data_IF_352207216414
#
_entry.id   IF_352207216414
#
_cell.length_a   1.000
_cell.length_b   1.000
_cell.length_c   1.000
_cell.angle_alpha   90.00
_cell.angle_beta   90.00
_cell.angle_gamma   90.00
#
_symmetry.space_group_name_H-M   'P 1'
#
loop_
_entity.id
_entity.type
_entity.pdbx_description
1 polymer ?
#
# COMPACT_ATOMS: atom_id res chain seq x y z
N UNK A 1 2.38 -5.26 -18.45
CA UNK A 1 2.25 -5.73 -17.36
C UNK A 1 2.67 -4.63 -15.95
N UNK A 2 2.96 -3.68 -16.01
CA UNK A 2 2.78 -2.44 -16.42
C UNK A 2 1.59 -2.60 -16.92
N UNK A 3 0.19 -1.36 -16.57
CA UNK A 3 -0.97 -1.40 -17.81
C UNK A 3 -0.23 -1.05 -19.01
N UNK A 4 -0.23 -2.18 -20.21
CA UNK A 4 0.53 -3.20 -20.74
C UNK A 4 0.73 -1.67 -21.65
N UNK A 5 0.31 -1.28 -22.29
CA UNK A 5 0.51 0.20 -22.99
C UNK A 5 -0.71 0.78 -22.33
N UNK A 6 0.03 1.81 -21.52
CA UNK A 6 -1.18 3.76 -21.25
C UNK A 6 -1.01 4.02 -23.21
N UNK A 7 -2.02 3.07 -23.71
CA UNK A 7 -2.79 3.76 -24.66
C UNK A 7 -1.93 4.49 -25.41
N UNK A 8 -0.39 4.35 -25.74
CA UNK A 8 -0.23 5.50 -26.76
C UNK A 8 0.19 6.63 -25.92
N UNK A 9 1.12 7.48 -27.21
CA UNK A 9 1.44 8.93 -27.00
C UNK A 9 0.46 9.16 -27.44
N UNK A 10 -1.01 9.36 -27.02
CA UNK A 10 -1.94 9.73 -27.75
C UNK A 10 -2.53 11.18 -26.42
N UNK A 11 -1.93 11.69 -27.04
CA UNK A 11 -2.33 13.40 -27.09
C UNK A 11 -1.84 14.41 -26.77
N UNK A 12 -0.90 15.18 -27.54
CA UNK A 12 0.09 16.15 -27.58
C UNK A 12 -0.93 17.79 -27.08
N UNK A 13 -1.31 17.70 -26.85
CA UNK A 13 -2.40 19.11 -26.42
C UNK A 13 -3.00 19.26 -24.57
N UNK A 14 -2.65 18.32 -23.88
CA UNK A 14 -3.14 18.95 -22.39
C UNK A 14 -2.41 17.90 -21.20
N UNK A 15 -0.75 18.59 -21.16
CA UNK A 15 0.12 18.17 -20.35
C UNK A 15 -0.31 18.15 -18.73
N UNK A 16 -1.04 19.21 -18.22
CA UNK A 16 -1.23 19.05 -16.92
C UNK A 16 -2.57 18.32 -16.72
N UNK A 17 -3.56 17.92 -17.66
CA UNK A 17 -4.52 17.87 -16.83
C UNK A 17 -4.22 15.99 -16.73
N UNK A 18 -3.33 15.74 -17.88
CA UNK A 18 -3.00 13.90 -17.72
C UNK A 18 -2.47 13.65 -16.44
N UNK A 19 -1.06 14.66 -16.11
CA UNK A 19 -0.46 14.77 -14.84
C UNK A 19 -1.39 14.65 -13.87
N UNK A 20 -2.57 15.26 -13.59
CA UNK A 20 -3.76 15.70 -12.23
C UNK A 20 -4.16 14.15 -12.08
N UNK A 21 -4.77 13.53 -13.18
CA UNK A 21 -5.51 12.25 -13.81
C UNK A 21 -4.67 11.24 -13.40
N UNK A 22 -2.99 11.26 -13.64
CA UNK A 22 -2.37 10.21 -13.31
C UNK A 22 -2.22 10.33 -11.37
N UNK A 23 -2.17 11.55 -10.76
CA UNK A 23 -1.94 11.59 -9.44
C UNK A 23 -2.87 11.00 -8.80
N UNK A 24 -4.41 11.65 -9.42
CA UNK A 24 -5.45 10.85 -8.22
C UNK A 24 -5.43 9.19 -8.80
N UNK A 25 -5.13 8.57 -10.00
CA UNK A 25 -5.22 7.11 -9.80
C UNK A 25 -4.09 6.69 -8.71
N UNK A 26 -3.02 7.03 -8.74
CA UNK A 26 -2.07 6.84 -7.94
C UNK A 26 -2.56 6.59 -6.57
N UNK A 27 -3.00 7.91 -5.89
CA UNK A 27 -3.91 7.86 -4.56
C UNK A 27 -4.89 7.11 -3.97
N UNK A 28 -5.86 6.71 -5.47
CA UNK A 28 -6.95 5.74 -5.15
C UNK A 28 -5.84 4.87 -4.84
N UNK A 29 -4.75 3.93 -5.85
CA UNK A 29 -4.64 2.29 -5.31
C UNK A 29 -3.77 2.64 -4.39
N UNK A 30 -3.43 4.04 -4.00
CA UNK A 30 -2.91 3.54 -2.87
C UNK A 30 -3.60 3.29 -1.06
N UNK A 31 -4.63 4.65 -1.76
CA UNK A 31 -6.10 4.31 -0.36
C UNK A 31 -6.77 3.01 -0.52
N UNK A 32 -6.55 1.84 -1.93
CA UNK A 32 -7.13 0.63 -2.16
C UNK A 32 -6.53 0.14 -0.96
N UNK A 33 -4.63 -0.45 -1.50
CA UNK A 33 -3.71 -1.34 -1.00
C UNK A 33 -3.73 -1.15 0.77
N UNK A 34 -3.56 0.29 1.32
CA UNK A 34 -4.16 0.60 2.51
C UNK A 34 -5.10 0.08 3.16
N UNK A 35 -5.71 -0.05 2.99
CA UNK A 35 -7.27 -0.45 3.35
C UNK A 35 -7.00 -2.01 3.19
N UNK A 36 -6.65 -2.86 2.27
CA UNK A 36 -6.72 -3.84 1.87
C UNK A 36 -5.27 -4.41 3.28
N UNK A 37 -4.37 -3.91 3.32
CA UNK A 37 -3.08 -3.99 4.62
C UNK A 37 -3.91 -4.54 5.67
N UNK A 38 -4.21 -2.85 6.24
CA UNK A 38 -5.41 -2.60 7.50
C UNK A 38 -6.08 -4.21 7.88
N UNK A 39 -6.73 -4.71 6.84
CA UNK A 39 -7.61 -5.69 7.04
C UNK A 39 -6.81 -7.61 7.22
N UNK A 40 -5.56 -6.95 6.78
CA UNK A 40 -4.25 -8.39 6.84
C UNK A 40 -3.74 -8.11 7.30
N UNK A 41 -3.42 -7.29 8.50
CA UNK A 41 -2.19 -6.88 9.21
C UNK A 41 -1.54 -8.44 10.24
N UNK A 42 -2.66 -9.55 10.71
CA UNK A 42 -2.54 -10.42 11.47
C UNK A 42 -2.05 -11.71 10.51
N UNK A 43 -2.56 -11.60 9.15
CA UNK A 43 -1.91 -12.38 8.18
C UNK A 43 -0.30 -12.12 7.84
N UNK A 44 0.94 -13.21 7.67
CA UNK A 44 1.99 -13.14 6.92
C UNK A 44 1.77 -12.28 5.20
N UNK A 45 1.86 -11.15 5.42
CA UNK A 45 2.14 -10.19 4.55
C UNK A 45 3.13 -10.12 3.53
N UNK A 46 3.28 -10.96 2.50
CA UNK A 46 4.71 -11.04 1.85
C UNK A 46 4.53 -9.54 0.04
N UNK A 47 5.53 -8.90 0.41
CA UNK A 47 5.58 -7.70 0.21
C UNK A 47 4.90 -7.47 -1.78
N UNK A 48 5.56 -9.01 -2.14
CA UNK A 48 4.69 -9.69 -3.48
C UNK A 48 3.83 -9.63 -3.55
N UNK A 49 2.23 -9.80 -3.24
CA UNK A 49 1.19 -10.19 -2.59
C UNK A 49 0.40 -8.49 -2.35
N UNK A 50 1.16 -8.11 -2.11
CA UNK A 50 0.38 -6.39 -1.96
C UNK A 50 0.88 -5.73 -2.87
N UNK A 51 2.22 -5.74 -3.99
CA UNK A 51 2.56 -5.49 -5.46
C UNK A 51 1.22 -6.16 -6.45
N UNK A 52 1.50 -7.80 -6.30
CA UNK A 52 0.28 -8.03 -7.34
C UNK A 52 -0.93 -7.83 -7.25
N UNK A 53 -1.37 -7.23 -5.70
CA UNK A 53 -2.91 -6.96 -5.51
C UNK A 53 -2.91 -5.14 -6.16
N UNK A 54 -1.93 -4.79 -6.14
CA UNK A 54 -1.44 -3.28 -6.67
C UNK A 54 -1.77 -3.20 -8.25
N UNK A 55 -1.25 -4.63 -8.87
CA UNK A 55 -1.49 -4.67 -10.27
C UNK A 55 0.11 -4.03 -10.82
N UNK A 56 1.15 -4.22 -9.90
CA UNK A 56 2.62 -3.63 -10.13
C UNK A 56 3.39 -4.15 -10.13
N UNK A 57 4.86 -4.10 -10.20
CA UNK A 57 5.80 -4.65 -9.70
C UNK A 57 6.78 -4.17 -8.33
N UNK A 58 7.13 -5.78 -8.01
CA UNK A 58 7.51 -5.08 -6.52
C UNK A 58 8.27 -3.94 -6.08
N UNK A 59 9.30 -3.70 -7.26
CA UNK A 59 9.63 -2.27 -7.09
C UNK A 59 9.51 -1.01 -7.41
N UNK A 60 8.37 -1.05 -8.48
CA UNK A 60 7.45 -0.23 -8.69
C UNK A 60 6.46 0.57 -7.45
N UNK A 61 6.08 -1.04 -7.28
CA UNK A 61 4.95 -0.19 -6.13
C UNK A 61 5.13 0.17 -4.87
N UNK A 62 6.69 -0.05 -4.15
CA UNK A 62 7.44 0.55 -3.32
C UNK A 62 7.91 1.87 -3.29
N UNK A 63 8.08 2.46 -4.65
CA UNK A 63 8.14 3.47 -5.14
C UNK A 63 7.65 4.41 -4.78
N UNK A 64 6.02 4.07 -5.62
CA UNK A 64 5.17 4.71 -5.61
C UNK A 64 4.27 4.88 -4.41
N UNK A 65 4.08 3.92 -3.39
CA UNK A 65 4.11 3.76 -2.23
C UNK A 65 4.58 5.14 -1.48
N UNK A 66 6.01 4.66 -0.99
CA UNK A 66 6.66 5.93 -0.76
C UNK A 66 6.73 6.98 -1.30
N UNK A 67 6.44 7.60 -2.07
CA UNK A 67 6.21 8.73 -2.78
C UNK A 67 5.01 9.18 -2.26
N UNK A 68 3.84 8.34 -2.65
CA UNK A 68 2.46 8.78 -2.01
C UNK A 68 2.38 9.01 -0.36
N UNK A 69 2.98 8.24 0.24
CA UNK A 69 2.74 8.31 1.68
C UNK A 69 3.83 8.85 2.55
N UNK A 70 4.87 8.74 1.61
CA UNK A 70 6.65 9.24 2.68
C UNK A 70 6.88 8.29 3.77
N UNK A 71 6.59 7.22 3.51
CA UNK A 71 7.30 5.60 3.97
C UNK A 71 7.43 4.66 3.41
N UNK A 72 8.44 3.93 3.50
CA UNK A 72 8.45 2.56 2.99
C UNK A 72 7.18 1.77 3.43
N UNK A 73 6.84 1.40 2.87
CA UNK A 73 5.96 -0.38 2.74
C UNK A 73 6.15 -1.28 4.08
N UNK A 74 7.05 -1.63 4.12
CA UNK A 74 8.05 -2.26 5.67
C UNK A 74 7.44 -1.94 6.65
N UNK A 75 7.67 -0.17 7.10
CA UNK A 75 7.95 0.57 7.89
C UNK A 75 6.44 0.43 8.12
N UNK A 76 5.81 1.21 7.36
CA UNK A 76 4.45 0.86 7.26
C UNK A 76 3.60 -0.36 8.08
N UNK A 77 3.90 -1.42 7.50
CA UNK A 77 3.29 -2.67 8.17
C UNK A 77 3.75 -2.73 9.66
N UNK A 78 5.27 -2.67 9.72
CA UNK A 78 5.54 -2.72 11.28
C UNK A 78 5.10 -1.84 11.99
N UNK A 79 4.58 -0.35 12.07
CA UNK A 79 3.88 0.58 12.71
C UNK A 79 3.08 0.06 13.04
N UNK A 80 2.11 0.05 12.55
CA UNK A 80 0.44 -0.63 12.24
C UNK A 80 0.13 -1.82 12.99
N UNK A 81 1.52 -3.20 12.98
CA UNK A 81 1.03 -4.16 13.52
C UNK A 81 1.69 -3.69 15.16
N UNK A 82 2.47 -2.70 15.36
CA UNK A 82 3.07 -2.64 16.85
C UNK A 82 1.89 -1.44 17.60
N UNK A 83 0.94 -0.99 16.76
CA UNK A 83 0.24 -0.20 17.10
C UNK A 83 -1.19 -0.99 17.25
N UNK A 84 -1.81 -2.04 16.51
CA UNK A 84 -2.63 -2.85 17.09
C UNK A 84 -2.10 -3.79 18.35
N UNK A 85 -1.42 -4.49 18.47
CA UNK A 85 -0.41 -5.00 19.19
C UNK A 85 -0.80 -4.03 20.73
N UNK A 86 -0.40 -3.04 20.92
CA UNK A 86 -0.54 -1.86 21.78
C UNK A 86 -2.18 -1.50 21.92
N UNK A 87 -2.32 -1.81 21.17
CA UNK A 87 -3.89 -1.48 21.45
C UNK A 87 -4.91 -3.31 22.24
N UNK A 88 -4.58 -4.09 21.68
CA UNK A 88 -4.91 -5.19 22.01
C UNK A 88 -4.10 -5.61 23.60
N UNK A 89 -3.28 -5.46 23.86
CA UNK A 89 -2.45 -4.67 25.46
C UNK A 89 -3.13 -4.29 26.22
N UNK A 90 -3.79 -3.18 25.84
CA UNK A 90 -4.65 -2.22 27.00
C UNK A 90 -6.18 -1.99 26.89
N UNK A 91 -6.79 -3.15 26.04
CA UNK A 91 -7.82 -3.31 26.05
C UNK A 91 -8.58 -4.53 25.98
N UNK A 92 -7.63 -5.38 25.90
CA UNK A 92 -8.31 -7.02 26.09
C UNK A 92 -7.02 -7.39 27.74
N UNK A 93 -7.38 -8.76 27.94
CA UNK A 93 -6.66 -9.77 29.04
C UNK A 93 -5.57 -10.58 28.19
N UNK A 94 -5.46 -10.28 26.74
CA UNK A 94 -4.45 -11.30 25.96
C UNK A 94 -3.53 -11.22 27.17
N UNK A 95 -2.92 -12.07 26.92
CA UNK A 95 -1.14 -12.08 27.44
C UNK A 95 -0.13 -11.93 26.43
N UNK A 96 0.96 -11.54 26.59
CA UNK A 96 2.08 -11.13 25.69
C UNK A 96 2.22 -12.23 24.41
N UNK A 97 2.45 -13.67 24.84
CA UNK A 97 2.43 -14.70 24.11
C UNK A 97 1.49 -14.83 23.41
N UNK A 98 0.25 -14.40 23.60
CA UNK A 98 -1.47 -14.97 23.02
C UNK A 98 -1.54 -13.67 21.72
N UNK A 99 -0.69 -12.05 22.10
CA UNK A 99 -0.72 -11.36 21.00
C UNK A 99 0.71 -11.68 20.20
N UNK A 100 1.83 -12.40 20.21
CA UNK A 100 2.59 -12.66 19.73
C UNK A 100 2.28 -14.08 18.59
N UNK A 101 1.72 -14.67 19.03
CA UNK A 101 1.05 -15.53 17.84
C UNK A 101 -0.12 -15.34 16.89
#
# INVERSE_FOLDING_TARGET
>A
MYIEQHSRYQNKANNIQLRYDDKQFHTTVIKDVLLWIEHNLDQSLLLDDVANKAGYTKWYFQRLFKKVTGVTLASYIRARRLTKAAVELRLTKKTILEIAL
#
